data_IF_289901275888
#
_entry.id   IF_289901275888
#
_cell.length_a   1.000
_cell.length_b   1.000
_cell.length_c   1.000
_cell.angle_alpha   90.00
_cell.angle_beta   90.00
_cell.angle_gamma   90.00
#
_symmetry.space_group_name_H-M   'P 1'
#
loop_
_entity.id
_entity.type
_entity.pdbx_description
1 polymer ?
#
# COMPACT_ATOMS: atom_id res chain seq x y z
N UNK A 1 27.30 -15.26 76.50
CA UNK A 1 26.18 -16.04 75.52
C UNK A 1 25.65 -15.02 74.75
N UNK A 2 26.77 -15.16 73.55
CA UNK A 2 26.60 -14.61 72.16
C UNK A 2 25.64 -14.91 71.78
N UNK A 3 24.41 -14.19 71.28
CA UNK A 3 23.34 -14.52 70.45
C UNK A 3 23.45 -13.43 69.06
N UNK A 4 23.60 -13.95 67.57
CA UNK A 4 24.07 -13.61 66.55
C UNK A 4 22.72 -12.76 66.06
N UNK A 5 22.82 -11.67 65.89
CA UNK A 5 21.78 -10.90 65.04
C UNK A 5 21.75 -11.41 63.56
N UNK A 6 20.46 -12.27 62.85
CA UNK A 6 20.26 -12.47 61.59
C UNK A 6 19.19 -11.51 61.29
N UNK A 7 19.59 -10.75 60.16
CA UNK A 7 18.55 -9.67 59.56
C UNK A 7 17.99 -11.07 58.04
N UNK A 8 16.63 -11.08 58.62
CA UNK A 8 15.61 -11.26 57.27
C UNK A 8 15.66 -10.36 56.63
N UNK A 9 15.99 -11.03 55.38
CA UNK A 9 15.74 -10.66 53.91
C UNK A 9 13.92 -11.16 53.38
N UNK A 10 13.16 -10.55 53.21
CA UNK A 10 12.57 -10.90 52.42
C UNK A 10 12.96 -10.32 51.23
N UNK A 11 12.37 -10.80 50.07
CA UNK A 11 12.25 -10.44 48.68
C UNK A 11 11.18 -10.24 48.67
N UNK A 12 10.11 -9.41 48.27
CA UNK A 12 8.73 -9.56 48.12
C UNK A 12 7.85 -8.63 47.63
N UNK A 13 8.67 -7.67 46.84
CA UNK A 13 7.11 -6.98 45.81
C UNK A 13 7.90 -5.90 44.72
N UNK A 14 8.72 -6.33 43.70
CA UNK A 14 8.77 -5.44 42.61
C UNK A 14 7.96 -5.62 41.46
N UNK A 15 7.01 -4.69 41.54
CA UNK A 15 5.93 -3.70 40.42
C UNK A 15 6.04 -5.06 39.13
N UNK A 16 4.65 -5.94 39.06
CA UNK A 16 4.56 -6.57 38.17
C UNK A 16 3.71 -5.58 36.80
N UNK A 17 4.81 -5.02 36.30
CA UNK A 17 4.79 -3.76 35.03
C UNK A 17 5.38 -4.13 33.88
N UNK A 18 5.96 -5.87 33.72
CA UNK A 18 6.56 -6.32 32.86
C UNK A 18 6.16 -7.33 32.07
N UNK A 19 4.74 -6.84 31.99
CA UNK A 19 4.17 -8.73 30.88
C UNK A 19 3.11 -7.30 30.19
N UNK A 20 3.93 -6.86 28.75
CA UNK A 20 3.06 -6.59 27.88
C UNK A 20 3.90 -6.17 26.56
N UNK A 21 5.04 -5.94 26.31
CA UNK A 21 6.34 -5.67 25.52
C UNK A 21 6.47 -7.44 24.14
N UNK A 22 5.98 -8.15 24.67
CA UNK A 22 6.25 -9.28 23.86
C UNK A 22 5.55 -9.65 23.08
N UNK A 23 4.89 -8.99 22.10
CA UNK A 23 4.33 -9.33 20.92
C UNK A 23 3.41 -8.49 19.84
N UNK A 24 3.92 -7.34 19.94
CA UNK A 24 3.57 -6.59 18.66
C UNK A 24 3.90 -6.86 17.46
N UNK A 25 2.65 -6.94 16.22
CA UNK A 25 3.91 -7.34 15.04
C UNK A 25 4.87 -6.45 14.74
N UNK A 26 5.98 -6.73 13.50
CA UNK A 26 7.07 -5.43 13.45
C UNK A 26 7.37 -5.91 12.09
N UNK A 27 8.27 -4.94 11.52
CA UNK A 27 8.47 -5.03 10.07
C UNK A 27 7.17 -4.66 8.93
N UNK A 28 7.22 -5.83 8.20
CA UNK A 28 5.98 -5.80 7.41
C UNK A 28 4.54 -5.48 7.89
N UNK A 29 4.42 -5.61 9.09
CA UNK A 29 2.74 -5.87 9.68
C UNK A 29 3.15 -4.05 9.65
N UNK A 30 4.04 -3.09 10.22
CA UNK A 30 3.65 -2.08 10.41
C UNK A 30 4.65 -1.29 8.74
N UNK A 31 5.03 -1.29 8.00
CA UNK A 31 5.41 -0.92 6.47
C UNK A 31 3.83 -0.98 6.08
N UNK A 32 3.44 -1.88 5.87
CA UNK A 32 2.12 -2.08 5.10
C UNK A 32 0.48 -1.10 5.00
N UNK A 33 0.37 -0.46 4.22
CA UNK A 33 -0.77 0.55 4.36
C UNK A 33 -2.40 -0.22 3.84
N UNK A 34 -3.36 -0.38 4.35
CA UNK A 34 -4.50 -0.29 3.68
C UNK A 34 -5.41 0.74 3.18
N UNK A 35 -5.10 1.06 1.93
CA UNK A 35 -5.89 2.16 1.93
C UNK A 35 -7.52 2.16 0.95
N UNK A 36 -8.42 2.41 1.62
CA UNK A 36 -10.18 2.45 1.10
C UNK A 36 -9.87 3.77 0.70
N UNK A 37 -10.56 3.67 -1.43
CA UNK A 37 -10.97 4.91 -1.73
C UNK A 37 -12.45 5.39 -2.07
N UNK A 38 -12.59 6.22 -1.67
CA UNK A 38 -14.09 6.83 -1.29
C UNK A 38 -15.23 5.43 -0.73
N UNK A 39 -14.80 5.19 0.56
CA UNK A 39 -15.54 3.72 1.02
C UNK A 39 -17.43 4.50 0.70
N UNK A 40 -18.38 4.09 0.29
CA UNK A 40 -19.24 4.29 0.52
C UNK A 40 -19.91 4.40 2.54
N UNK A 41 -19.88 3.11 2.92
CA UNK A 41 -20.43 3.04 3.47
C UNK A 41 -19.58 2.92 5.14
N UNK A 42 -19.92 3.18 6.25
CA UNK A 42 -19.62 3.57 7.29
C UNK A 42 -19.27 2.14 7.96
N UNK A 43 -19.95 1.03 8.36
CA UNK A 43 -20.04 -0.50 8.53
C UNK A 43 -18.87 -1.45 7.77
N UNK A 44 -18.60 -0.90 6.20
CA UNK A 44 -17.21 -1.23 5.91
C UNK A 44 -16.32 -1.26 6.56
N UNK A 45 -16.02 0.06 6.40
CA UNK A 45 -14.80 0.97 7.05
C UNK A 45 -14.93 0.07 8.23
N UNK A 46 -15.61 0.29 9.41
CA UNK A 46 -15.25 -0.96 10.48
C UNK A 46 -14.68 -2.02 10.75
N UNK A 47 -15.77 -2.79 9.62
CA UNK A 47 -15.46 -4.08 9.27
C UNK A 47 -14.10 -4.61 8.74
N UNK A 48 -13.70 -3.75 7.56
CA UNK A 48 -12.00 -3.88 7.29
C UNK A 48 -10.88 -3.07 8.27
N UNK A 49 -11.39 -2.50 9.50
CA UNK A 49 -10.18 -2.15 10.84
C UNK A 49 -10.72 -3.54 11.51
N UNK A 50 -11.32 -4.23 11.69
CA UNK A 50 -11.47 -5.80 12.36
C UNK A 50 -10.69 -6.54 11.82
N UNK A 51 -10.82 -6.61 10.10
CA UNK A 51 -10.03 -7.61 9.92
C UNK A 51 -8.59 -7.41 9.92
N UNK A 52 -8.21 -5.88 9.93
CA UNK A 52 -7.01 -5.78 9.81
C UNK A 52 -6.13 -6.06 11.01
N UNK A 53 -7.03 -5.51 12.06
CA UNK A 53 -6.52 -5.92 13.06
C UNK A 53 -6.61 -7.10 13.69
N UNK A 54 -7.54 -8.04 13.41
CA UNK A 54 -7.56 -9.63 13.39
C UNK A 54 -6.09 -10.20 12.60
N UNK A 55 -5.99 -9.89 11.76
CA UNK A 55 -4.43 -9.91 10.51
C UNK A 55 -2.82 -9.62 11.35
N UNK A 56 -3.55 -8.87 12.42
CA UNK A 56 -2.20 -8.10 12.83
C UNK A 56 -1.77 -6.51 12.23
N UNK A 57 -2.33 -5.90 11.45
CA UNK A 57 -2.60 -4.67 10.89
C UNK A 57 -2.87 -3.52 11.25
N UNK A 58 -2.53 -2.75 11.58
CA UNK A 58 -3.08 -1.05 11.94
C UNK A 58 -3.24 -0.32 11.15
N UNK A 59 -2.66 -0.04 9.92
CA UNK A 59 -2.43 1.11 9.07
C UNK A 59 -3.44 1.33 8.17
N UNK A 60 -4.47 1.91 8.28
CA UNK A 60 -6.09 2.12 7.43
C UNK A 60 -5.63 3.62 7.02
N UNK A 61 -5.85 3.96 5.50
CA UNK A 61 -5.72 5.11 4.86
C UNK A 61 -7.45 5.48 4.14
N UNK A 62 -7.87 6.29 4.50
CA UNK A 62 -9.23 6.52 4.07
C UNK A 62 -9.09 7.65 2.81
N UNK A 63 -8.87 7.39 1.52
CA UNK A 63 -9.04 8.95 0.51
C UNK A 63 -10.67 9.02 0.48
N UNK A 64 -10.69 9.90 0.19
CA UNK A 64 -12.21 10.70 0.29
C UNK A 64 -13.39 9.83 0.65
N UNK A 65 -13.16 9.55 2.13
CA UNK A 65 -14.73 8.81 2.13
C UNK A 65 -16.27 9.80 2.31
N UNK A 66 -17.02 8.77 1.47
CA UNK A 66 -18.29 9.50 1.13
C UNK A 66 -19.19 10.29 2.44
N UNK A 67 -18.98 9.34 3.64
CA UNK A 67 -19.77 9.90 4.83
C UNK A 67 -18.32 10.75 5.52
N UNK A 68 -18.13 12.00 6.26
CA UNK A 68 -18.01 12.71 6.84
C UNK A 68 -17.39 12.34 7.90
N UNK A 69 -16.10 12.16 8.83
CA UNK A 69 -15.53 11.67 10.15
C UNK A 69 -16.18 10.39 10.62
N UNK A 70 -15.94 8.98 9.75
CA UNK A 70 -16.26 8.03 9.28
C UNK A 70 -15.46 6.97 10.24
N UNK A 71 -14.94 8.01 11.12
CA UNK A 71 -14.25 7.26 12.37
C UNK A 71 -14.21 7.23 13.67
N UNK A 72 -15.37 7.99 14.03
CA UNK A 72 -16.47 8.45 14.98
C UNK A 72 -18.06 8.08 14.32
N UNK A 73 -18.19 7.11 13.24
CA UNK A 73 -19.16 7.15 12.77
C UNK A 73 -19.96 5.76 14.06
N UNK A 74 -21.10 5.61 14.17
CA UNK A 74 -21.22 4.54 15.10
C UNK A 74 -21.57 3.05 14.48
N UNK A 75 -21.88 3.46 13.64
CA UNK A 75 -21.84 1.83 12.61
C UNK A 75 -20.34 1.68 12.15
N UNK A 76 -19.95 2.37 11.61
CA UNK A 76 -18.36 2.08 11.80
C UNK A 76 -18.16 1.53 13.26
N UNK A 77 -18.08 2.14 13.73
CA UNK A 77 -17.49 1.76 15.61
C UNK A 77 -18.31 0.11 15.78
N UNK A 78 -19.33 0.20 15.74
CA UNK A 78 -20.12 -1.16 16.10
C UNK A 78 -19.09 -2.30 15.51
N UNK A 79 -19.14 -2.34 14.06
CA UNK A 79 -18.80 -2.96 12.91
C UNK A 79 -17.24 -3.31 13.25
N UNK A 80 -16.14 -2.05 13.88
CA UNK A 80 -15.33 -2.44 14.04
C UNK A 80 -14.77 -3.51 15.45
N UNK A 81 -15.83 -4.01 16.44
CA UNK A 81 -16.40 -4.94 17.17
C UNK A 81 -14.71 -4.95 17.98
N UNK A 82 -13.97 -3.84 18.67
CA UNK A 82 -12.80 -4.40 19.38
C UNK A 82 -11.86 -3.31 18.45
N UNK A 83 -11.93 -3.31 17.24
CA UNK A 83 -10.78 -2.89 16.53
C UNK A 83 -11.00 -1.13 16.55
N UNK A 84 -11.16 -0.25 17.20
CA UNK A 84 -11.87 1.04 17.81
C UNK A 84 -10.28 1.92 17.31
N UNK A 85 -9.17 1.41 17.99
CA UNK A 85 -7.73 1.24 17.84
C UNK A 85 -7.53 1.79 16.15
N UNK A 86 -7.63 0.96 15.44
CA UNK A 86 -7.21 1.02 13.75
C UNK A 86 -8.34 1.99 13.26
N UNK A 87 -9.77 1.64 13.53
CA UNK A 87 -10.31 2.77 13.43
C UNK A 87 -9.82 4.06 13.28
N UNK A 88 -10.19 4.52 14.49
CA UNK A 88 -9.61 5.81 14.93
C UNK A 88 -8.24 6.54 14.70
N UNK A 89 -7.20 5.61 14.62
CA UNK A 89 -6.28 5.79 13.90
C UNK A 89 -6.05 5.94 12.39
N UNK A 90 -6.93 5.42 11.76
CA UNK A 90 -7.44 5.81 10.17
C UNK A 90 -6.60 7.29 9.61
N UNK A 91 -5.68 7.46 8.97
CA UNK A 91 -5.45 8.37 8.12
C UNK A 91 -6.39 9.03 7.09
N UNK A 92 -7.61 10.19 6.96
CA UNK A 92 -8.14 10.78 6.05
C UNK A 92 -7.22 11.68 5.08
N UNK A 93 -7.03 11.20 3.79
CA UNK A 93 -6.58 12.25 2.55
C UNK A 93 -7.22 12.33 1.51
N UNK A 94 -7.42 13.33 0.70
CA UNK A 94 -8.16 13.90 -0.21
C UNK A 94 -7.94 13.08 -1.32
N UNK A 95 -6.33 12.50 -1.81
CA UNK A 95 -6.60 11.65 -3.20
C UNK A 95 -5.85 10.30 -2.78
N UNK A 96 -5.78 9.72 -3.82
CA UNK A 96 -4.84 8.26 -3.88
C UNK A 96 -3.55 8.87 -3.57
N UNK A 97 -2.86 9.67 -4.58
CA UNK A 97 -1.90 10.37 -4.66
C UNK A 97 -0.93 10.45 -2.94
N UNK A 98 -2.05 11.37 -2.15
CA UNK A 98 -1.41 11.42 -1.09
C UNK A 98 -1.63 10.26 -0.15
N UNK A 99 -2.50 9.10 -0.21
CA UNK A 99 -2.18 8.23 0.11
C UNK A 99 -1.03 7.12 0.30
N UNK A 100 -0.31 7.03 -1.06
CA UNK A 100 0.76 6.83 -2.08
C UNK A 100 2.00 7.28 -1.79
N UNK A 101 2.10 8.50 -1.21
CA UNK A 101 3.38 9.52 -0.89
C UNK A 101 4.48 8.83 -0.02
N UNK A 102 5.14 8.29 -0.21
CA UNK A 102 6.52 7.78 0.28
C UNK A 102 6.54 6.38 0.18
N UNK A 103 5.35 5.65 -0.74
CA UNK A 103 5.11 4.10 -0.67
C UNK A 103 6.22 3.40 -1.87
N UNK A 104 6.57 2.43 -1.88
CA UNK A 104 7.32 1.89 -3.06
C UNK A 104 7.20 1.00 -3.77
N UNK A 105 5.95 0.48 -3.11
CA UNK A 105 4.91 -0.61 -4.05
C UNK A 105 4.01 -0.72 -3.43
N UNK A 106 2.80 -0.54 -4.93
CA UNK A 106 1.28 -0.36 -4.23
C UNK A 106 0.93 -1.57 -5.14
N UNK A 107 -0.82 -2.56 -4.96
CA UNK A 107 -1.20 -3.11 -5.70
C UNK A 107 -2.67 -2.73 -5.22
N UNK A 108 -3.71 -2.50 -6.70
CA UNK A 108 -4.85 -2.01 -6.48
C UNK A 108 -5.64 -3.51 -6.65
N UNK A 109 -6.73 -3.67 -6.20
CA UNK A 109 -6.97 -4.71 -5.88
C UNK A 109 -8.65 -4.94 -7.19
N UNK A 110 -8.72 -5.09 -7.96
CA UNK A 110 -9.99 -5.29 -8.96
C UNK A 110 -10.51 -6.67 -9.55
N UNK A 111 -11.60 -6.44 -9.48
CA UNK A 111 -12.54 -7.64 -10.70
C UNK A 111 -12.52 -7.43 -11.71
N UNK A 112 -12.18 -6.24 -12.54
CA UNK A 112 -12.34 -6.27 -14.06
C UNK A 112 -10.59 -6.19 -14.88
N UNK A 113 -10.60 -6.96 -15.20
CA UNK A 113 -9.28 -7.35 -16.70
C UNK A 113 -9.13 -5.49 -17.56
N UNK A 114 -8.75 -4.90 -17.13
CA UNK A 114 -8.39 -3.94 -18.37
C UNK A 114 -7.08 -3.96 -19.20
N UNK A 115 -7.60 -3.35 -20.81
CA UNK A 115 -6.69 -3.68 -21.18
C UNK A 115 -5.22 -2.68 -21.35
N UNK A 116 -5.42 -2.09 -21.00
CA UNK A 116 -3.78 -1.26 -20.47
C UNK A 116 -4.06 -1.42 -18.54
N UNK A 117 -2.96 -1.38 -17.94
CA UNK A 117 -2.34 -1.62 -16.82
C UNK A 117 -1.47 -2.32 -16.41
N UNK A 118 -0.98 -2.22 -14.82
CA UNK A 118 -0.16 -3.04 -14.35
C UNK A 118 -0.14 -4.24 -14.21
N UNK A 119 1.16 -5.37 -14.42
CA UNK A 119 0.86 -6.95 -13.76
C UNK A 119 -0.51 -7.36 -12.89
N UNK A 120 -0.92 -8.47 -13.65
CA UNK A 120 -2.39 -8.32 -12.79
C UNK A 120 -1.45 -9.83 -12.22
N UNK A 121 -1.68 -10.24 -10.62
CA UNK A 121 -0.82 -11.15 -9.79
C UNK A 121 -2.58 -11.89 -8.97
N UNK A 122 -2.73 -13.23 -8.87
CA UNK A 122 -3.35 -13.88 -8.07
C UNK A 122 -2.65 -13.17 -6.34
N UNK A 123 -3.85 -13.60 -5.73
CA UNK A 123 -3.50 -12.67 -3.92
C UNK A 123 -2.39 -13.42 -3.42
N UNK A 124 -2.31 -14.43 -3.53
CA UNK A 124 -1.27 -15.58 -2.93
C UNK A 124 -0.04 -15.00 -3.06
N UNK A 125 0.29 -14.49 -4.89
CA UNK A 125 1.71 -14.73 -5.23
C UNK A 125 1.27 -12.88 -4.67
N UNK A 126 0.78 -12.27 -5.28
CA UNK A 126 1.06 -10.66 -4.43
C UNK A 126 1.22 -10.29 -2.84
N UNK A 127 0.67 -11.08 -2.56
CA UNK A 127 1.00 -11.48 -0.75
C UNK A 127 2.45 -11.55 -0.84
N UNK A 128 3.07 -12.77 -1.75
CA UNK A 128 4.58 -12.82 -1.50
C UNK A 128 5.50 -11.40 -2.10
N UNK A 129 5.15 -10.90 -3.32
CA UNK A 129 5.39 -10.19 -3.90
C UNK A 129 5.79 -8.66 -2.64
N UNK A 130 4.68 -8.50 -2.34
CA UNK A 130 3.89 -7.71 -0.99
C UNK A 130 5.32 -7.39 0.04
N UNK A 131 5.49 -8.88 0.56
CA UNK A 131 6.43 -9.31 1.22
C UNK A 131 8.09 -8.89 0.99
N UNK A 132 8.48 -9.05 -0.09
CA UNK A 132 9.68 -8.72 -0.32
C UNK A 132 9.92 -7.20 -0.65
N UNK A 133 8.80 -6.27 -1.20
CA UNK A 133 9.08 -5.06 -1.43
C UNK A 133 8.72 -4.69 0.26
N UNK A 134 8.03 -4.57 1.43
CA UNK A 134 7.92 -4.59 2.55
C UNK A 134 9.13 -4.47 3.31
N UNK A 135 10.25 -4.85 2.75
CA UNK A 135 11.65 -5.60 3.71
C UNK A 135 12.16 -3.79 3.24
N UNK A 136 11.95 -3.37 2.02
CA UNK A 136 12.97 -2.20 1.31
C UNK A 136 11.97 -0.91 1.31
N UNK A 137 10.74 -0.86 1.76
CA UNK A 137 10.08 0.36 2.21
C UNK A 137 8.55 0.19 2.49
N UNK A 138 8.16 1.20 2.32
CA UNK A 138 6.32 1.19 2.73
C UNK A 138 5.63 0.49 1.33
N UNK A 139 4.83 0.18 1.71
CA UNK A 139 3.79 -0.78 0.75
C UNK A 139 2.42 -0.45 0.95
N UNK A 140 1.43 -0.57 -0.04
CA UNK A 140 0.59 -0.05 0.34
C UNK A 140 -0.89 -0.98 -0.95
N UNK A 141 -1.82 -1.37 -0.19
CA UNK A 141 -2.65 -2.20 -0.86
C UNK A 141 -3.98 -1.64 -0.83
N UNK A 142 -4.52 -1.07 -1.91
CA UNK A 142 -5.75 0.01 -2.50
C UNK A 142 -6.86 -1.30 -2.86
N UNK A 143 -7.99 -0.38 -2.66
CA UNK A 143 -9.31 -0.94 -2.44
C UNK A 143 -10.02 0.16 -2.93
N UNK A 144 -11.20 -0.09 -3.40
CA UNK A 144 -12.30 0.78 -4.64
C UNK A 144 -13.35 0.90 -3.41
N UNK A 145 -14.05 1.94 -3.92
CA UNK A 145 -15.47 1.93 -4.04
C UNK A 145 -16.33 0.51 -3.86
N UNK A 146 -17.54 0.33 -3.03
CA UNK A 146 -18.22 -0.80 -3.08
C UNK A 146 -18.79 -1.34 -4.30
N UNK A 147 -19.44 -0.01 -5.19
CA UNK A 147 -20.29 -0.18 -6.50
C UNK A 147 -19.57 0.44 -7.23
N UNK A 148 -18.32 1.22 -7.43
CA UNK A 148 -17.55 1.43 -8.87
C UNK A 148 -16.28 0.89 -8.94
N UNK A 149 -16.14 0.38 -7.71
CA UNK A 149 -14.33 0.21 -7.98
C UNK A 149 -13.38 1.05 -7.85
N UNK A 150 -12.40 0.96 -8.56
CA UNK A 150 -10.89 1.89 -8.49
C UNK A 150 -11.58 2.66 -9.82
N UNK A 151 -10.98 3.25 -9.99
CA UNK A 151 -11.12 4.79 -11.41
C UNK A 151 -9.95 4.01 -12.30
N UNK A 152 -9.85 4.23 -13.62
CA UNK A 152 -8.82 3.65 -14.37
C UNK A 152 -7.44 4.51 -13.83
N UNK A 153 -7.63 5.87 -13.49
CA UNK A 153 -6.22 6.42 -12.95
C UNK A 153 -5.87 6.37 -11.89
N UNK A 154 -6.31 5.42 -11.07
CA UNK A 154 -6.05 5.31 -10.01
C UNK A 154 -5.35 3.83 -9.64
N UNK A 155 -5.84 2.84 -11.21
CA UNK A 155 -5.45 1.62 -11.51
C UNK A 155 -3.93 1.80 -11.78
N UNK A 156 -3.70 2.95 -12.65
CA UNK A 156 -2.66 3.38 -13.66
C UNK A 156 -1.47 3.92 -12.74
N UNK A 157 -2.12 4.40 -11.57
CA UNK A 157 -1.27 4.63 -10.13
C UNK A 157 -0.77 3.10 -9.38
N UNK A 158 -1.12 2.21 -9.63
CA UNK A 158 -0.76 0.81 -8.52
C UNK A 158 0.59 0.63 -9.21
N UNK A 159 1.39 -0.30 -8.88
CA UNK A 159 2.66 -1.21 -9.51
C UNK A 159 2.35 -2.34 -9.74
N UNK A 160 0.76 -2.90 -8.88
CA UNK A 160 0.30 -3.88 -9.43
C UNK A 160 -1.12 -4.06 -9.31
N UNK A 161 -1.61 -5.22 -10.11
CA UNK A 161 -2.66 -5.62 -9.98
C UNK A 161 -3.22 -7.38 -9.33
N UNK A 162 -4.01 -7.16 -8.54
CA UNK A 162 -4.51 -8.45 -7.79
C UNK A 162 -6.18 -8.51 -8.01
N UNK A 163 -6.68 -10.16 -8.55
CA UNK A 163 -7.57 -10.14 -8.76
C UNK A 163 -8.09 -11.29 -7.98
N UNK A 164 -9.00 -11.38 -6.71
CA UNK A 164 -9.44 -12.53 -6.34
C UNK A 164 -10.47 -13.10 -7.08
N UNK A 165 -9.89 -14.36 -6.96
CA UNK A 165 -10.92 -15.60 -7.70
C UNK A 165 -12.50 -15.44 -7.44
N UNK A 166 -13.52 -15.65 -7.85
CA UNK A 166 -14.95 -15.65 -7.13
C UNK A 166 -15.43 -16.15 -8.08
N UNK A 167 -16.53 -16.52 -7.72
CA UNK A 167 -17.58 -17.03 -8.59
C UNK A 167 -17.77 -16.14 -10.23
N UNK A 168 -17.99 -16.72 -11.51
CA UNK A 168 -17.49 -16.02 -12.90
C UNK A 168 -18.96 -15.60 -12.41
N UNK A 169 -20.34 -16.55 -11.95
CA UNK A 169 -21.94 -15.65 -11.75
C UNK A 169 -21.79 -14.37 -11.41
N UNK A 170 -21.10 -14.25 -9.81
CA UNK A 170 -21.23 -13.69 -9.02
C UNK A 170 -20.05 -13.07 -8.18
N UNK A 171 -18.83 -11.98 -8.77
CA UNK A 171 -17.89 -12.01 -8.84
C UNK A 171 -17.67 -11.02 -7.58
N UNK A 172 -18.36 -10.08 -7.43
CA UNK A 172 -18.29 -9.30 -6.66
C UNK A 172 -18.20 -8.88 -4.68
N UNK A 173 -17.18 -9.24 -4.25
CA UNK A 173 -16.97 -9.66 -2.79
C UNK A 173 -17.48 -7.62 -2.25
N UNK A 174 -18.30 -8.02 -1.20
CA UNK A 174 -17.84 -7.08 -0.27
C UNK A 174 -16.80 -6.13 0.01
N UNK A 175 -16.44 -5.04 0.41
CA UNK A 175 -14.89 -4.06 0.60
C UNK A 175 -14.38 -4.47 1.62
N UNK A 176 -14.97 -4.99 2.81
CA UNK A 176 -13.98 -5.79 3.92
C UNK A 176 -13.70 -7.35 3.82
N UNK A 177 -14.52 -7.88 3.44
CA UNK A 177 -14.75 -9.42 2.47
C UNK A 177 -13.10 -9.14 1.86
N UNK A 178 -13.28 -8.45 1.16
CA UNK A 178 -12.04 -8.27 -0.19
C UNK A 178 -10.70 -7.83 0.72
N UNK A 179 -10.79 -6.74 1.53
CA UNK A 179 -9.69 -6.69 2.46
C UNK A 179 -9.11 -7.81 3.53
N UNK A 180 -10.30 -8.31 4.07
CA UNK A 180 -10.16 -9.87 4.57
C UNK A 180 -9.14 -11.01 3.99
N UNK A 181 -9.37 -10.90 2.45
CA UNK A 181 -8.88 -12.47 1.84
C UNK A 181 -7.41 -11.39 1.54
N UNK A 182 -7.02 -10.36 1.33
CA UNK A 182 -6.00 -10.61 0.94
C UNK A 182 -5.13 -9.57 1.92
N UNK A 183 -5.48 -9.39 3.50
CA UNK A 183 -4.43 -9.39 4.49
C UNK A 183 -4.37 -10.84 5.55
N UNK A 184 -5.42 -11.38 5.30
CA UNK A 184 -5.26 -13.21 5.44
C UNK A 184 -4.09 -13.36 4.57
N UNK A 185 -3.85 -13.36 3.74
CA UNK A 185 -2.88 -14.05 2.16
C UNK A 185 -1.55 -13.21 2.64
N UNK A 186 -1.59 -11.78 3.01
CA UNK A 186 -0.50 -11.09 3.48
C UNK A 186 0.22 -11.67 4.79
N UNK A 187 -0.91 -11.82 5.99
CA UNK A 187 -0.18 -12.33 7.01
C UNK A 187 0.46 -13.69 6.59
N UNK A 188 -0.11 -14.47 5.90
CA UNK A 188 0.64 -16.23 6.10
C UNK A 188 1.87 -15.68 5.49
N UNK A 189 2.00 -14.96 4.20
CA UNK A 189 3.33 -14.28 3.62
C UNK A 189 4.35 -14.24 4.90
N UNK A 190 3.98 -13.33 6.04
CA UNK A 190 5.02 -12.93 6.72
C UNK A 190 5.40 -14.01 8.16
N UNK A 191 4.27 -14.81 8.04
CA UNK A 191 4.30 -15.87 9.02
C UNK A 191 5.52 -17.21 8.09
N UNK A 192 5.07 -17.48 7.02
CA UNK A 192 5.91 -18.20 6.20
C UNK A 192 6.96 -17.90 5.94
N UNK A 193 7.45 -16.76 5.51
CA UNK A 193 9.15 -16.33 6.15
C UNK A 193 9.77 -16.23 7.17
N UNK A 194 8.51 -16.04 8.40
CA UNK A 194 9.21 -16.38 9.83
C UNK A 194 9.32 -17.94 10.50
N UNK A 195 8.66 -18.95 9.60
CA UNK A 195 8.57 -20.25 10.01
C UNK A 195 10.12 -20.66 9.84
N UNK A 196 11.10 -19.90 9.02
CA UNK A 196 12.06 -20.79 8.30
C UNK A 196 12.04 -21.91 7.69
N UNK A 197 11.47 -22.24 6.60
CA UNK A 197 11.42 -22.93 5.58
C UNK A 197 12.45 -22.72 4.34
N UNK A 198 13.41 -22.42 4.91
CA UNK A 198 14.74 -22.19 4.30
C UNK A 198 14.81 -23.15 2.98
N UNK A 199 14.06 -23.59 2.59
CA UNK A 199 13.93 -25.11 1.85
C UNK A 199 14.07 -24.42 0.41
N UNK A 200 13.37 -23.06 -0.10
CA UNK A 200 13.44 -22.62 -1.61
C UNK A 200 14.27 -21.21 -1.58
N UNK A 201 15.24 -21.02 -0.17
CA UNK A 201 16.20 -19.78 -0.85
C UNK A 201 17.28 -19.99 -1.36
N UNK A 202 16.86 -20.03 -2.45
CA UNK A 202 17.54 -19.05 -3.06
C UNK A 202 17.73 -18.41 -2.60
N UNK A 203 19.19 -17.55 -2.31
CA UNK A 203 19.59 -16.53 -2.31
C UNK A 203 19.13 -15.66 -3.63
N UNK A 204 17.71 -14.87 -3.94
CA UNK A 204 17.22 -14.35 -4.59
C UNK A 204 18.68 -13.18 -4.72
N UNK A 205 18.71 -13.51 -6.01
CA UNK A 205 20.17 -12.01 -6.03
C UNK A 205 19.99 -11.05 -5.33
N UNK A 206 20.27 -10.58 -4.51
CA UNK A 206 20.09 -9.23 -3.83
C UNK A 206 20.10 -8.98 -4.26
N UNK A 207 19.26 -7.84 -4.73
CA UNK A 207 18.92 -6.79 -5.47
C UNK A 207 19.83 -6.27 -5.85
N UNK A 208 20.50 -6.10 -7.10
CA UNK A 208 21.72 -5.58 -7.71
C UNK A 208 21.26 -4.29 -7.88
N UNK A 209 19.85 -3.99 -8.04
CA UNK A 209 19.20 -2.27 -8.28
C UNK A 209 19.50 -1.18 -7.31
N UNK A 210 19.94 0.10 -7.12
CA UNK A 210 19.97 0.53 -6.59
C UNK A 210 18.26 1.31 -6.03
N UNK A 211 17.96 2.28 -4.62
CA UNK A 211 17.22 2.53 -4.10
C UNK A 211 15.41 2.31 -4.60
N UNK A 212 14.93 1.76 -4.89
CA UNK A 212 13.51 2.08 -5.33
C UNK A 212 12.83 3.63 -5.43
N UNK A 213 12.27 3.76 -6.67
CA UNK A 213 11.74 5.09 -6.39
C UNK A 213 10.24 5.41 -5.80
N UNK A 214 9.85 5.75 -4.59
CA UNK A 214 8.44 5.96 -4.01
C UNK A 214 7.57 6.44 -4.80
N UNK A 215 6.66 6.15 -4.80
CA UNK A 215 5.25 6.34 -6.00
C UNK A 215 5.10 8.15 -6.11
N UNK A 216 5.45 9.03 -5.37
CA UNK A 216 5.08 10.48 -5.55
C UNK A 216 6.58 11.07 -6.54
N UNK A 217 7.44 10.14 -6.47
CA UNK A 217 8.62 10.81 -7.12
C UNK A 217 8.36 9.91 -8.96
N UNK A 218 7.85 8.74 -9.37
CA UNK A 218 7.59 8.27 -10.09
C UNK A 218 6.14 9.20 -10.88
N UNK A 219 5.01 9.63 -9.66
CA UNK A 219 4.47 10.44 -10.34
C UNK A 219 4.89 11.64 -11.15
N UNK A 220 5.74 12.39 -10.22
CA UNK A 220 5.89 13.74 -10.98
C UNK A 220 7.10 13.53 -12.09
N UNK A 221 8.19 12.28 -11.74
CA UNK A 221 8.23 11.89 -13.22
C UNK A 221 7.65 11.44 -14.54
N UNK A 222 6.17 11.33 -14.18
CA UNK A 222 5.30 11.29 -15.63
C UNK A 222 4.74 12.81 -15.90
N UNK A 223 4.56 13.82 -14.76
CA UNK A 223 4.18 15.04 -14.87
C UNK A 223 5.34 15.98 -15.59
N UNK A 224 6.55 15.84 -15.69
CA UNK A 224 7.86 16.07 -15.86
C UNK A 224 7.46 15.76 -17.77
N UNK A 225 6.98 14.79 -18.06
CA UNK A 225 7.30 13.48 -19.02
C UNK A 225 6.36 14.31 -19.70
N UNK A 226 5.05 14.40 -19.05
CA UNK A 226 4.11 14.60 -20.14
C UNK A 226 3.84 16.41 -20.29
N UNK A 227 4.80 17.44 -19.98
CA UNK A 227 4.94 18.83 -19.84
C UNK A 227 5.88 18.65 -21.47
N UNK A 228 6.56 17.82 -20.93
CA UNK A 228 7.75 17.67 -22.63
C UNK A 228 7.36 17.16 -23.71
N UNK A 229 6.76 16.04 -23.63
CA UNK A 229 6.05 15.79 -24.44
C UNK A 229 4.78 16.78 -25.35
N UNK A 230 4.39 17.32 -24.74
CA UNK A 230 3.55 18.42 -24.91
C UNK A 230 3.94 19.45 -25.51
N UNK A 231 5.32 19.79 -25.09
CA UNK A 231 6.44 20.86 -25.30
C UNK A 231 7.00 20.80 -26.84
N UNK A 232 7.11 19.19 -27.26
CA UNK A 232 7.62 18.59 -28.19
C UNK A 232 6.25 18.91 -29.83
N UNK A 233 5.19 19.13 -29.17
CA UNK A 233 4.08 19.15 -30.08
C UNK A 233 3.94 17.39 -30.23
N UNK A 234 4.25 16.69 -29.71
CA UNK A 234 4.55 15.24 -29.68
C UNK A 234 3.01 14.53 -28.97
N UNK A 235 2.48 15.18 -28.15
CA UNK A 235 1.28 14.92 -27.36
C UNK A 235 0.80 16.53 -27.35
N UNK A 236 -0.52 16.16 -28.34
CA UNK A 236 -2.04 17.07 -28.23
C UNK A 236 -2.54 16.82 -27.03
N UNK A 237 -2.35 17.99 -26.31
CA UNK A 237 -3.37 17.99 -24.29
C UNK A 237 -4.81 17.99 -25.07
N UNK A 238 -5.71 18.50 -26.31
CA UNK A 238 -6.90 18.33 -26.65
C UNK A 238 -7.16 16.87 -27.33
N UNK A 239 -6.14 15.90 -27.30
CA UNK A 239 -6.43 14.87 -28.17
C UNK A 239 -5.53 13.55 -27.25
N UNK A 240 -4.94 13.64 -26.19
CA UNK A 240 -4.10 13.02 -25.53
C UNK A 240 -4.25 11.06 -26.20
N UNK A 241 -4.98 11.03 -26.12
CA UNK A 241 -5.81 9.29 -26.82
C UNK A 241 -4.86 8.60 -25.35
N UNK A 242 -4.33 7.65 -25.76
CA UNK A 242 -4.24 6.53 -24.22
C UNK A 242 -2.49 6.83 -24.14
N UNK A 243 -1.74 8.08 -24.75
CA UNK A 243 -0.04 7.71 -24.61
C UNK A 243 0.61 7.82 -23.40
N UNK A 244 -0.09 8.39 -22.26
CA UNK A 244 0.55 8.58 -21.08
C UNK A 244 -0.24 7.10 -20.26
N UNK A 245 -0.95 6.72 -19.98
CA UNK A 245 -1.68 5.34 -19.83
C UNK A 245 -0.41 4.23 -20.54
N UNK A 246 -0.18 4.41 -21.74
CA UNK A 246 0.57 2.96 -22.46
C UNK A 246 2.09 3.47 -21.96
N UNK A 247 2.53 4.76 -21.71
CA UNK A 247 3.99 4.85 -20.73
C UNK A 247 4.00 4.68 -19.60
N UNK A 248 2.63 4.80 -18.72
CA UNK A 248 2.70 4.32 -17.30
C UNK A 248 2.61 2.63 -17.48
N UNK A 249 2.59 1.97 -17.86
CA UNK A 249 2.43 0.72 -18.36
C UNK A 249 3.74 0.60 -19.00
N UNK A 250 4.26 1.09 -19.71
CA UNK A 250 5.85 0.62 -20.32
C UNK A 250 6.36 0.65 -19.00
N UNK A 251 6.47 1.96 -17.67
CA UNK A 251 7.24 1.66 -16.79
C UNK A 251 7.01 0.81 -15.70
N UNK A 252 5.74 0.80 -15.43
CA UNK A 252 5.36 -0.22 -14.19
C UNK A 252 6.17 -1.58 -14.39
N UNK A 253 6.43 -2.02 -15.23
CA UNK A 253 7.33 -3.30 -15.53
C UNK A 253 8.53 -3.72 -15.47
N UNK A 254 9.12 -2.31 -15.01
CA UNK A 254 10.70 -2.12 -14.88
C UNK A 254 10.76 -2.20 -12.93
N UNK A 255 10.08 -1.07 -12.40
CA UNK A 255 10.30 -1.53 -11.33
C UNK A 255 11.23 -0.29 -10.66
N UNK A 256 10.66 0.91 -11.54
CA UNK A 256 11.55 1.80 -11.69
C UNK A 256 12.45 2.37 -10.11
N UNK A 257 13.96 2.28 -9.73
CA UNK A 257 14.87 3.31 -9.35
C UNK A 257 14.61 4.71 -9.25
N UNK A 258 15.61 5.50 -8.04
CA UNK A 258 15.45 6.47 -7.96
C UNK A 258 16.17 7.59 -8.69
N UNK A 259 17.69 6.83 -9.40
CA UNK A 259 18.06 7.13 -10.47
C UNK A 259 17.73 7.22 -11.71
N UNK A 260 17.05 6.06 -12.23
CA UNK A 260 16.52 5.92 -13.35
C UNK A 260 15.29 7.15 -13.64
N UNK A 261 14.35 7.35 -12.12
CA UNK A 261 13.25 8.48 -12.30
C UNK A 261 14.05 9.79 -12.82
N UNK A 262 15.35 10.24 -11.89
CA UNK A 262 16.15 10.99 -11.95
C UNK A 262 16.64 11.44 -13.49
N UNK A 263 17.03 10.16 -14.49
CA UNK A 263 17.21 10.40 -15.82
C UNK A 263 16.75 10.77 -16.46
N UNK A 264 15.02 10.27 -16.74
CA UNK A 264 13.87 10.59 -17.56
C UNK A 264 13.38 12.02 -16.86
N UNK A 265 13.40 11.90 -15.97
CA UNK A 265 13.30 13.81 -15.91
C UNK A 265 14.39 14.60 -16.15
N UNK A 266 15.59 14.25 -16.00
CA UNK A 266 16.53 15.33 -16.55
C UNK A 266 16.85 15.05 -18.21
N UNK A 267 16.06 14.14 -18.93
CA UNK A 267 15.81 14.37 -20.02
C UNK A 267 14.68 15.11 -20.65
N UNK A 268 13.74 15.22 -19.51
CA UNK A 268 12.52 16.20 -20.20
C UNK A 268 12.90 17.83 -19.81
N UNK A 269 13.63 17.66 -18.27
CA UNK A 269 14.08 19.07 -18.55
C UNK A 269 14.90 19.75 -19.14
N UNK A 270 15.74 19.14 -20.17
CA UNK A 270 16.16 19.52 -21.10
C UNK A 270 15.78 19.95 -22.70
N UNK A 271 14.60 18.74 -22.45
CA UNK A 271 13.44 19.33 -23.87
C UNK A 271 13.17 20.23 -23.55
N UNK A 272 12.33 20.80 -22.15
CA UNK A 272 11.67 21.99 -22.34
C UNK A 272 12.60 23.09 -22.07
N UNK A 273 13.78 23.16 -22.01
CA UNK A 273 14.55 24.20 -21.75
C UNK A 273 15.32 24.16 -23.00
N UNK A 274 15.43 23.39 -24.05
CA UNK A 274 15.15 24.08 -25.46
C UNK A 274 14.06 24.52 -26.24
N UNK A 275 13.01 23.94 -25.80
CA UNK A 275 11.63 24.49 -26.47
C UNK A 275 11.23 25.57 -26.36
N UNK A 276 11.56 26.00 -25.03
CA UNK A 276 11.36 27.39 -24.74
C UNK A 276 12.52 28.52 -24.99
N UNK A 277 13.45 28.19 -25.41
CA UNK A 277 14.71 28.95 -25.65
C UNK A 277 14.31 30.14 -26.98
N UNK A 278 13.89 31.31 -26.94
CA UNK A 278 13.83 32.20 -28.00
C UNK A 278 14.64 32.30 -29.10
N UNK A 279 15.66 31.90 -29.07
CA UNK A 279 16.47 32.02 -30.46
C UNK A 279 16.43 30.85 -31.34
N UNK A 280 14.87 29.93 -31.55
CA UNK A 280 15.39 29.60 -32.40
C UNK A 280 13.60 30.26 -33.08
#
# INVERSE_FOLDING_TARGET
>A
MNHPNTPHHEPGRASSAAADCAGAPRGGFTSTRFVLVEPSHPGNVGAAARALKTMGFSRLVLVAPRVAHVQSDPEAIAMASGADDVLASAHVVPTLADALTGVHWSIALTARLREYGPPQLAPRVAAKEACRHAASGDIALVFGNERTGLANEDVERCSALAHIPANPAYSSLNLAQAVQVLCYELRMAYLGESSGDTSASSPALADVGGPRAPSDEIERMFVHLENALIALEFLDPANPKKLMSRLRRLFARSGLEREEVNIVRGIAKHILLKTHDPEK
#
